data_IF_616151169662
#
_entry.id   IF_616151169662
#
_cell.length_a   1.000
_cell.length_b   1.000
_cell.length_c   1.000
_cell.angle_alpha   90.00
_cell.angle_beta   90.00
_cell.angle_gamma   90.00
#
_symmetry.space_group_name_H-M   'P 1'
#
loop_
_entity.id
_entity.type
_entity.pdbx_description
1 polymer ?
#
# COMPACT_ATOMS: atom_id res chain seq x y z
N UNK A 1 46.34 33.90 -5.82
CA UNK A 1 45.21 34.18 -4.36
C UNK A 1 43.93 34.34 -4.96
N UNK A 2 42.76 32.73 -4.59
CA UNK A 2 41.58 32.52 -4.05
C UNK A 2 41.05 33.89 -3.39
N UNK A 3 40.45 34.94 -3.68
CA UNK A 3 39.97 36.18 -3.43
C UNK A 3 39.00 35.54 -2.25
N UNK A 4 38.68 35.53 -1.07
CA UNK A 4 37.57 35.06 0.15
C UNK A 4 36.08 36.20 -0.44
N UNK A 5 35.28 35.48 -1.68
CA UNK A 5 34.13 36.46 -1.51
C UNK A 5 33.36 36.02 -0.18
N UNK A 6 33.07 37.73 0.52
CA UNK A 6 32.14 37.41 1.18
C UNK A 6 30.55 37.49 1.26
N UNK A 7 29.82 37.26 1.53
CA UNK A 7 28.32 36.63 1.38
C UNK A 7 27.84 37.71 2.32
N UNK A 8 26.95 38.56 1.89
CA UNK A 8 26.03 39.63 2.66
C UNK A 8 24.85 38.98 2.03
N UNK A 9 23.64 38.71 3.08
CA UNK A 9 22.51 38.35 3.46
C UNK A 9 21.79 39.75 3.36
N UNK A 10 20.37 39.95 3.14
CA UNK A 10 19.42 40.98 2.90
C UNK A 10 18.05 40.43 3.98
N UNK A 11 17.33 41.60 4.22
CA UNK A 11 16.79 41.30 5.37
C UNK A 11 15.39 40.51 4.83
N UNK A 12 15.03 40.18 3.85
CA UNK A 12 14.21 39.24 3.14
C UNK A 12 14.86 37.97 3.80
N UNK A 13 16.26 37.15 3.38
CA UNK A 13 16.83 36.05 4.35
C UNK A 13 16.39 35.57 6.02
N UNK A 14 15.86 36.86 6.53
CA UNK A 14 15.47 36.87 8.12
C UNK A 14 14.13 36.45 8.03
N UNK A 15 13.37 36.78 7.06
CA UNK A 15 12.07 35.96 6.91
C UNK A 15 12.79 34.37 6.78
N UNK A 16 12.35 33.52 7.79
CA UNK A 16 12.02 32.41 7.71
C UNK A 16 10.73 32.55 6.27
N UNK A 17 10.61 32.04 5.49
CA UNK A 17 9.89 31.72 3.96
C UNK A 17 10.04 30.12 5.42
N UNK A 18 8.83 30.22 5.78
CA UNK A 18 7.76 29.10 5.46
C UNK A 18 8.14 27.97 4.51
N UNK A 19 9.14 27.42 4.01
CA UNK A 19 8.49 26.38 2.97
C UNK A 19 7.59 25.54 3.61
N UNK A 20 6.70 25.67 2.81
CA UNK A 20 5.95 24.51 3.23
C UNK A 20 6.44 23.46 3.33
N UNK A 21 6.74 22.83 4.30
CA UNK A 21 6.99 21.51 4.20
C UNK A 21 5.76 20.84 3.70
N UNK A 22 6.13 20.74 2.41
CA UNK A 22 5.29 19.41 1.92
C UNK A 22 5.45 18.32 2.84
N UNK A 23 4.46 18.54 3.47
CA UNK A 23 4.25 17.19 4.28
C UNK A 23 4.65 15.91 3.42
N UNK A 24 5.16 15.35 4.01
CA UNK A 24 5.54 13.76 3.12
C UNK A 24 4.13 13.56 3.13
N UNK A 25 3.87 12.92 2.18
CA UNK A 25 2.16 13.01 1.77
C UNK A 25 2.61 11.45 2.97
N UNK A 26 1.97 11.44 3.86
CA UNK A 26 2.36 10.27 4.75
C UNK A 26 1.77 8.63 3.38
N UNK A 27 2.62 8.29 3.79
CA UNK A 27 2.33 6.98 2.78
C UNK A 27 1.67 5.94 2.92
N UNK A 28 0.86 5.62 1.82
CA UNK A 28 -0.86 5.28 2.67
C UNK A 28 -0.59 3.46 2.24
N UNK A 29 -1.01 2.97 3.56
CA UNK A 29 -1.01 1.78 3.93
C UNK A 29 -1.77 0.77 3.67
N UNK A 30 -2.04 -0.02 4.01
CA UNK A 30 -2.80 -1.09 4.08
C UNK A 30 -3.08 -2.07 4.84
N UNK A 31 -3.94 -3.28 5.46
CA UNK A 31 -3.45 -3.78 6.16
C UNK A 31 -4.27 -5.49 5.97
N UNK A 32 -3.92 -6.79 6.62
CA UNK A 32 -4.99 -7.77 5.65
C UNK A 32 -5.47 -8.24 7.36
N UNK A 33 -6.91 -8.76 7.20
CA UNK A 33 -8.08 -8.96 8.02
C UNK A 33 -7.62 -10.30 8.46
N UNK A 34 -8.39 -10.82 9.57
CA UNK A 34 -8.18 -12.14 9.81
C UNK A 34 -8.71 -12.84 9.22
N UNK A 35 -9.70 -12.48 8.11
CA UNK A 35 -10.66 -13.34 7.41
C UNK A 35 -9.36 -13.46 6.08
N UNK A 36 -8.35 -13.11 6.08
CA UNK A 36 -7.46 -13.24 4.64
C UNK A 36 -7.80 -12.23 3.37
N UNK A 37 -8.53 -10.95 4.22
CA UNK A 37 -8.64 -9.96 3.17
C UNK A 37 -7.57 -8.92 3.05
N UNK A 38 -6.81 -8.40 2.03
CA UNK A 38 -6.52 -7.13 2.15
C UNK A 38 -7.72 -5.91 2.05
N UNK A 39 -7.45 -5.29 3.04
CA UNK A 39 -8.72 -3.90 3.50
C UNK A 39 -8.28 -2.81 2.20
N UNK A 40 -9.11 -2.76 1.78
CA UNK A 40 -9.11 -1.15 0.65
C UNK A 40 -9.76 -0.12 1.48
N UNK A 41 -9.12 0.69 2.13
CA UNK A 41 -9.85 1.95 3.27
C UNK A 41 -9.94 2.99 1.75
N UNK A 42 -10.32 4.07 2.45
CA UNK A 42 -11.15 4.84 0.58
C UNK A 42 -9.66 5.52 0.47
N UNK A 43 -8.63 6.01 1.54
CA UNK A 43 -7.84 6.42 0.81
C UNK A 43 -6.73 5.53 0.05
N UNK A 44 -6.91 4.48 -0.17
CA UNK A 44 -6.40 3.37 -0.46
C UNK A 44 -7.27 3.02 -1.78
N UNK A 45 -8.41 2.91 -1.87
CA UNK A 45 -9.47 2.99 -3.19
C UNK A 45 -8.95 4.37 -4.74
N UNK A 46 -8.92 5.49 -3.46
CA UNK A 46 -8.57 7.02 -4.09
C UNK A 46 -7.26 6.73 -4.30
N UNK A 47 -5.97 6.17 -4.07
CA UNK A 47 -4.83 5.86 -4.47
C UNK A 47 -4.65 4.90 -5.51
N UNK A 48 -5.56 3.82 -5.56
CA UNK A 48 -5.59 3.06 -6.82
C UNK A 48 -6.26 3.16 -7.80
N UNK A 49 -6.93 4.11 -7.86
CA UNK A 49 -8.22 5.39 -8.55
C UNK A 49 -8.85 3.82 -8.87
N UNK A 50 -9.19 3.13 -7.97
CA UNK A 50 -10.78 1.65 -7.79
C UNK A 50 -12.33 2.40 -7.65
N UNK A 51 -13.06 1.49 -8.28
CA UNK A 51 -14.60 1.97 -7.96
C UNK A 51 -14.84 0.22 -7.33
N UNK A 52 -15.01 -0.17 -6.71
CA UNK A 52 -15.14 -0.94 -5.89
C UNK A 52 -16.30 -1.97 -6.55
N UNK A 53 -17.25 -1.48 -6.98
CA UNK A 53 -18.43 -1.85 -7.95
C UNK A 53 -17.79 -2.54 -9.83
N UNK A 54 -17.04 -2.24 -10.11
CA UNK A 54 -16.10 -2.37 -11.27
C UNK A 54 -14.62 -3.02 -11.48
N UNK A 55 -14.13 -2.03 -10.76
CA UNK A 55 -12.88 -2.23 -10.63
C UNK A 55 -12.26 -3.45 -9.93
N UNK A 56 -11.66 -4.49 -10.91
CA UNK A 56 -10.79 -5.41 -10.51
C UNK A 56 -9.22 -5.51 -10.64
N UNK A 57 -8.67 -6.22 -10.37
CA UNK A 57 -7.22 -6.39 -10.23
C UNK A 57 -6.86 -7.48 -9.97
N UNK A 58 -5.43 -7.83 -10.90
CA UNK A 58 -4.83 -9.46 -10.83
C UNK A 58 -3.74 -9.15 -9.82
N UNK A 59 -2.97 -9.81 -9.33
CA UNK A 59 -2.74 -9.55 -7.38
C UNK A 59 -1.41 -10.84 -7.99
N UNK A 60 -0.33 -10.38 -7.74
CA UNK A 60 0.74 -11.26 -8.36
C UNK A 60 2.06 -10.88 -6.56
N UNK A 61 2.66 -11.86 -7.13
CA UNK A 61 4.11 -11.68 -6.24
C UNK A 61 5.22 -12.54 -6.32
N UNK A 62 6.44 -11.98 -6.08
CA UNK A 62 7.51 -12.27 -6.49
C UNK A 62 7.73 -13.78 -6.31
N UNK A 63 8.49 -14.75 -6.75
CA UNK A 63 8.94 -15.85 -6.86
C UNK A 63 9.83 -16.16 -5.79
N UNK A 64 9.60 -16.29 -4.45
CA UNK A 64 10.67 -16.46 -3.63
C UNK A 64 10.34 -17.95 -2.69
N UNK A 65 11.67 -18.79 -2.09
CA UNK A 65 11.69 -20.03 -1.64
C UNK A 65 10.68 -19.66 -0.45
N UNK A 66 10.25 -18.90 0.61
CA UNK A 66 10.08 -18.28 1.66
C UNK A 66 9.27 -16.89 2.12
N UNK A 67 8.01 -16.98 2.53
CA UNK A 67 7.66 -15.41 2.94
C UNK A 67 7.58 -14.54 1.89
N UNK A 68 6.53 -13.66 2.32
CA UNK A 68 6.40 -12.60 0.86
C UNK A 68 6.99 -11.01 1.44
N UNK A 69 8.04 -10.63 0.61
CA UNK A 69 8.54 -9.15 0.26
C UNK A 69 7.75 -8.39 0.08
N UNK A 70 6.63 -8.53 -1.49
CA UNK A 70 5.94 -7.31 -2.05
C UNK A 70 4.70 -8.44 -2.24
N UNK A 71 3.59 -7.63 -2.58
CA UNK A 71 2.32 -8.12 -3.71
C UNK A 71 2.67 -7.21 -4.85
N UNK A 72 2.23 -7.41 -5.84
CA UNK A 72 1.71 -6.76 -6.92
C UNK A 72 0.38 -6.56 -7.07
N UNK A 73 -0.43 -5.12 -7.24
CA UNK A 73 -1.72 -4.65 -8.06
C UNK A 73 -1.73 -4.52 -8.47
N UNK A 74 -2.38 -5.35 -9.91
CA UNK A 74 -2.35 -4.32 -11.70
C UNK A 74 -3.67 -4.38 -11.68
N UNK A 75 -4.10 -3.01 -12.17
CA UNK A 75 -5.45 -2.74 -12.62
C UNK A 75 -6.05 -4.18 -13.52
N UNK A 76 -7.54 -4.86 -13.96
CA UNK A 76 -7.79 -6.08 -14.44
C UNK A 76 -8.28 -5.51 -15.97
N UNK A 77 -8.69 -5.59 -16.93
CA UNK A 77 -8.99 -5.41 -18.14
C UNK A 77 -10.02 -6.11 -18.15
N UNK A 78 -11.38 -6.11 -18.40
CA UNK A 78 -12.31 -6.91 -18.95
C UNK A 78 -12.18 -8.00 -19.14
N UNK A 79 -11.67 -8.61 -19.77
CA UNK A 79 -10.88 -9.45 -20.60
C UNK A 79 -10.03 -10.38 -19.99
N UNK A 80 -9.29 -10.21 -18.45
CA UNK A 80 -8.93 -10.71 -17.69
C UNK A 80 -9.91 -11.29 -16.90
N UNK A 81 -9.56 -13.06 -17.39
CA UNK A 81 -10.54 -14.17 -16.16
C UNK A 81 -9.92 -14.23 -15.07
N UNK A 82 -8.70 -13.89 -14.92
CA UNK A 82 -7.74 -14.38 -13.47
C UNK A 82 -7.81 -12.98 -12.48
N UNK A 83 -9.30 -12.03 -13.08
CA UNK A 83 -9.17 -10.81 -11.92
C UNK A 83 -10.00 -11.05 -11.23
N UNK A 84 -9.26 -10.72 -9.27
CA UNK A 84 -9.56 -10.64 -7.92
C UNK A 84 -11.01 -9.33 -8.43
N UNK A 85 -12.42 -9.61 -7.98
CA UNK A 85 -13.04 -8.56 -7.57
C UNK A 85 -12.89 -7.56 -6.25
N UNK A 86 -13.58 -6.61 -5.91
CA UNK A 86 -13.14 -5.93 -4.51
C UNK A 86 -14.55 -6.40 -4.47
N UNK A 87 -14.75 -6.47 -2.97
CA UNK A 87 -15.57 -7.14 -2.13
C UNK A 87 -15.78 -6.78 -0.80
N UNK A 88 -17.46 -6.27 -0.35
CA UNK A 88 -17.42 -5.93 0.72
C UNK A 88 -16.74 -6.27 2.12
N UNK A 89 -15.72 -5.22 3.34
CA UNK A 89 -15.42 -6.12 4.45
C UNK A 89 -15.71 -5.58 5.40
N UNK A 90 -16.17 -5.84 6.54
CA UNK A 90 -16.32 -4.88 7.42
C UNK A 90 -16.98 -3.51 7.12
N UNK A 91 -16.72 -2.52 7.62
CA UNK A 91 -17.32 -1.22 7.24
C UNK A 91 -16.39 -0.16 5.90
N UNK A 92 -15.64 -1.55 5.30
CA UNK A 92 -14.87 -0.82 3.80
C UNK A 92 -15.17 -2.25 2.71
N UNK A 93 -14.05 -1.70 2.04
CA UNK A 93 -14.08 -2.79 0.85
C UNK A 93 -12.43 -3.67 0.93
N UNK A 94 -12.17 -4.83 0.67
CA UNK A 94 -11.19 -5.43 0.33
C UNK A 94 -11.02 -7.03 -0.65
N UNK A 95 -10.00 -7.12 -0.89
CA UNK A 95 -9.89 -8.12 -1.88
C UNK A 95 -9.74 -9.95 -1.23
N UNK A 96 -10.31 -10.07 -1.31
CA UNK A 96 -10.37 -11.81 -0.62
C UNK A 96 -9.09 -12.46 -0.94
N UNK A 97 -8.13 -12.80 -0.53
CA UNK A 97 -6.53 -13.42 -0.69
C UNK A 97 -6.09 -14.10 0.17
N UNK A 98 -7.16 -15.21 1.05
CA UNK A 98 -6.81 -16.03 2.06
C UNK A 98 -5.50 -17.04 1.53
N UNK A 99 -6.25 -17.72 0.75
CA UNK A 99 -5.82 -18.97 0.27
C UNK A 99 -4.26 -18.73 -0.54
N UNK A 100 -4.41 -17.10 -1.06
CA UNK A 100 -3.05 -16.82 -1.63
C UNK A 100 -1.58 -16.80 -0.57
N UNK A 101 -2.44 -15.96 0.73
CA UNK A 101 -1.87 -15.68 2.19
C UNK A 101 -0.95 -16.97 2.65
N UNK A 102 -2.37 -18.22 2.70
CA UNK A 102 -1.96 -19.15 3.32
C UNK A 102 -0.62 -19.86 2.42
N UNK A 103 -1.01 -20.06 1.14
CA UNK A 103 0.21 -20.48 0.20
C UNK A 103 1.48 -19.68 0.44
N UNK A 104 2.01 -18.37 0.73
CA UNK A 104 2.95 -17.99 1.28
C UNK A 104 3.55 -17.65 2.36
N UNK A 105 2.59 -18.41 3.63
CA UNK A 105 3.15 -18.56 4.47
C UNK A 105 2.75 -17.09 5.91
N UNK A 106 1.96 -16.37 5.23
CA UNK A 106 1.56 -15.37 5.90
C UNK A 106 0.45 -15.65 6.94
N UNK A 107 0.48 -15.83 8.75
CA UNK A 107 -0.30 -15.65 9.72
C UNK A 107 -1.39 -14.55 10.44
N UNK A 108 -2.19 -14.30 9.18
CA UNK A 108 -2.50 -12.82 9.54
C UNK A 108 -3.50 -13.58 10.74
N UNK A 109 -3.36 -14.59 10.97
CA UNK A 109 -4.78 -14.85 12.20
C UNK A 109 -4.27 -14.31 13.73
N UNK A 110 -2.88 -14.44 13.79
CA UNK A 110 -2.29 -13.86 15.01
C UNK A 110 -0.99 -13.03 15.19
N UNK A 111 -0.90 -12.42 13.97
CA UNK A 111 -0.51 -11.06 13.49
C UNK A 111 -1.14 -10.27 12.60
N UNK A 112 -0.63 -8.66 13.14
CA UNK A 112 -1.40 -7.88 12.05
C UNK A 112 -0.02 -7.21 11.48
N UNK A 113 -0.32 -7.23 9.72
CA UNK A 113 0.49 -7.07 8.70
C UNK A 113 -0.09 -5.47 8.61
N UNK A 114 0.96 -4.79 7.91
CA UNK A 114 0.86 -3.07 7.19
C UNK A 114 1.65 -3.22 6.24
N UNK A 115 1.33 -3.16 5.00
CA UNK A 115 2.05 -2.52 3.59
C UNK A 115 1.97 -1.25 3.46
N UNK A 116 3.05 -1.19 2.69
CA UNK A 116 3.14 0.42 2.23
C UNK A 116 3.01 0.02 1.00
N UNK A 117 2.14 0.84 0.00
CA UNK A 117 0.91 1.01 -1.40
C UNK A 117 2.79 1.68 -1.97
N UNK A 118 3.04 1.32 -3.12
CA UNK A 118 3.86 2.39 -3.77
C UNK A 118 3.58 2.37 -5.16
N UNK A 119 3.09 3.34 -6.23
CA UNK A 119 2.95 3.06 -7.79
C UNK A 119 4.47 2.33 -8.52
N UNK A 120 4.50 1.50 -9.17
CA UNK A 120 5.53 0.92 -10.10
C UNK A 120 5.10 1.00 -11.28
N UNK A 121 5.73 1.13 -12.61
CA UNK A 121 6.28 0.60 -13.92
C UNK A 121 7.23 -0.15 -14.14
N UNK A 122 6.64 -1.00 -14.90
CA UNK A 122 8.05 -2.32 -15.72
C UNK A 122 7.98 -1.37 -17.61
N UNK A 123 8.65 -1.12 -17.48
CA UNK A 123 8.42 0.28 -19.24
C UNK A 123 8.44 -1.05 -20.24
N UNK A 124 9.68 -2.17 -19.84
CA UNK A 124 9.81 -3.18 -21.18
C UNK A 124 8.30 -4.21 -21.19
N UNK A 125 7.89 -4.21 -20.36
CA UNK A 125 6.24 -5.23 -20.22
C UNK A 125 5.24 -4.28 -20.42
N UNK A 126 5.27 -2.94 -20.61
CA UNK A 126 4.21 -2.36 -20.39
C UNK A 126 2.93 -2.14 -19.33
N UNK A 127 3.99 -3.06 -18.08
CA UNK A 127 2.43 -3.47 -16.75
C UNK A 127 3.27 -2.20 -15.90
N UNK A 128 1.97 -1.32 -15.64
CA UNK A 128 1.83 -0.13 -14.05
C UNK A 128 0.93 -0.93 -13.42
N UNK A 129 1.33 -0.63 -11.84
CA UNK A 129 0.52 -0.96 -11.23
C UNK A 129 1.02 -0.51 -9.99
N UNK A 130 0.59 -1.25 -8.48
CA UNK A 130 0.75 -0.89 -7.12
C UNK A 130 1.48 -2.33 -6.19
N UNK A 131 3.04 -1.75 -6.07
CA UNK A 131 3.50 -2.71 -4.83
C UNK A 131 3.37 -2.62 -3.48
N UNK A 132 2.97 -3.36 -3.09
CA UNK A 132 2.82 -3.42 -1.59
C UNK A 132 3.86 -4.32 -0.83
N UNK A 133 4.66 -3.31 -0.34
CA UNK A 133 5.71 -3.91 0.24
C UNK A 133 5.69 -3.90 1.89
N UNK A 134 5.78 -5.42 2.32
CA UNK A 134 5.69 -5.55 3.93
C UNK A 134 6.43 -4.30 4.53
N UNK A 135 5.92 -3.34 5.53
CA UNK A 135 6.23 -2.33 5.90
C UNK A 135 6.46 -2.65 7.87
N UNK A 136 5.60 -3.42 8.35
CA UNK A 136 5.38 -4.07 9.81
C UNK A 136 4.69 -5.40 10.09
N UNK A 137 5.08 -6.41 11.03
CA UNK A 137 4.66 -7.36 11.44
C UNK A 137 4.37 -6.71 13.03
N UNK A 138 3.06 -6.89 13.38
CA UNK A 138 2.87 -6.80 15.29
C UNK A 138 2.49 -8.23 15.14
N UNK A 139 2.48 -8.85 16.85
CA UNK A 139 1.78 -9.66 17.11
C UNK A 139 -0.25 -9.06 17.67
N UNK A 140 -1.09 -9.61 17.20
CA UNK A 140 -2.27 -9.27 17.45
C UNK A 140 -2.10 -8.91 19.05
N UNK A 141 -2.92 -7.85 19.23
CA UNK A 141 -2.91 -7.88 20.86
C UNK A 141 -4.53 -8.10 21.20
N UNK A 142 -4.65 -9.37 22.46
CA UNK A 142 -6.66 -9.64 22.56
C UNK A 142 -7.28 -8.41 22.92
N UNK A 143 -6.85 -7.52 23.13
CA UNK A 143 -7.39 -5.97 23.03
C UNK A 143 -8.42 -5.25 21.52
N UNK A 144 -8.15 -5.78 20.52
CA UNK A 144 -8.71 -5.63 19.09
C UNK A 144 -9.56 -6.43 18.98
N UNK A 145 -9.91 -7.46 19.37
CA UNK A 145 -11.65 -8.50 19.67
C UNK A 145 -12.83 -7.62 20.36
N UNK A 146 -13.11 -6.42 19.39
CA UNK A 146 -14.29 -5.79 19.80
C UNK A 146 -15.36 -5.97 18.96
N UNK A 147 -16.41 -7.53 19.04
CA UNK A 147 -17.67 -7.38 18.63
C UNK A 147 -18.58 -7.72 17.43
N UNK A 148 -18.04 -8.94 16.93
CA UNK A 148 -18.99 -9.20 15.71
C UNK A 148 -19.72 -10.78 16.34
N UNK A 149 -20.75 -10.56 17.48
CA UNK A 149 -21.59 -11.01 17.38
C UNK A 149 -22.75 -11.39 16.39
#
# INVERSE_FOLDING_TARGET
MKKKSILFFSPTDNVEEKKKSTKSKEAVTTSISKKGKLLLSPAVLELLEADPSSTKFKVGTEERKRGVGSFFLVKADDADTDAFVIAKSGRGHGIALGAIFDRVGLDYTTYDYTFEIKPFSYEEEGISGYELSLKDKAPRTAATSGEEE
#
